data_IF_947897455882
#
_entry.id   IF_947897455882
#
_cell.length_a   1.000
_cell.length_b   1.000
_cell.length_c   1.000
_cell.angle_alpha   90.00
_cell.angle_beta   90.00
_cell.angle_gamma   90.00
#
_symmetry.space_group_name_H-M   'P 1'
#
loop_
_entity.id
_entity.type
_entity.pdbx_description
1 polymer ?
#
# COMPACT_ATOMS: atom_id res chain seq x y z
N UNK A 1 0.55 6.99 4.30
CA UNK A 1 0.89 5.69 5.19
C UNK A 1 1.11 5.52 3.26
N UNK A 2 2.57 4.57 3.56
CA UNK A 2 2.93 3.52 2.18
C UNK A 2 1.77 2.25 2.99
N UNK A 3 1.43 1.74 1.63
CA UNK A 3 1.35 -0.15 2.08
C UNK A 3 1.47 -0.69 1.03
N UNK A 4 1.23 -2.43 1.05
CA UNK A 4 1.40 -2.90 -0.19
C UNK A 4 2.70 -3.39 -0.36
N UNK A 5 3.83 -3.55 0.55
CA UNK A 5 4.93 -3.43 0.06
C UNK A 5 5.21 -5.18 -0.31
N UNK A 6 6.21 -5.27 -1.15
CA UNK A 6 6.23 -6.55 -1.81
C UNK A 6 7.29 -7.22 -1.29
N UNK A 7 8.65 -6.54 -1.17
CA UNK A 7 10.17 -6.95 -1.02
C UNK A 7 10.89 -5.99 -0.57
N UNK A 8 11.91 -5.96 -0.13
CA UNK A 8 13.19 -5.11 0.42
C UNK A 8 13.32 -3.96 -0.08
N UNK A 9 13.28 -4.13 -1.42
CA UNK A 9 13.55 -2.98 -2.48
C UNK A 9 12.74 -2.01 -2.68
N UNK A 10 11.51 -1.86 -2.32
CA UNK A 10 10.07 -1.37 -2.07
C UNK A 10 10.47 -0.61 -0.97
N UNK A 11 10.68 -0.85 0.09
CA UNK A 11 10.78 -0.43 1.52
C UNK A 11 11.97 0.68 1.32
N UNK A 12 13.11 0.57 1.02
CA UNK A 12 14.18 1.17 0.62
C UNK A 12 14.07 2.48 -0.18
N UNK A 13 13.39 2.14 -1.51
CA UNK A 13 12.73 3.14 -1.85
C UNK A 13 11.72 4.43 -1.24
N UNK A 14 11.06 3.75 -0.51
CA UNK A 14 10.07 4.47 0.57
C UNK A 14 10.56 5.32 2.10
N UNK A 15 11.70 5.13 2.38
CA UNK A 15 12.95 5.40 3.57
C UNK A 15 12.41 6.54 3.40
N UNK A 16 11.78 6.94 4.41
CA UNK A 16 11.41 8.94 5.09
C UNK A 16 10.08 9.09 4.70
N UNK A 17 8.79 8.36 4.43
CA UNK A 17 7.34 8.00 4.66
C UNK A 17 7.17 8.47 5.78
N UNK A 18 6.23 8.81 6.42
CA UNK A 18 6.21 8.91 7.94
C UNK A 18 5.44 7.46 8.00
N UNK A 19 4.91 7.16 7.65
CA UNK A 19 4.32 5.41 7.85
C UNK A 19 4.13 4.74 6.57
N UNK A 20 4.93 3.42 7.09
CA UNK A 20 4.73 2.10 5.99
C UNK A 20 4.19 0.91 6.97
N UNK A 21 3.60 0.39 6.31
CA UNK A 21 2.72 -1.05 6.26
C UNK A 21 3.20 -2.34 5.77
N UNK A 22 3.89 -3.20 6.26
CA UNK A 22 4.79 -4.17 5.57
C UNK A 22 4.49 -5.25 6.25
N UNK A 23 4.59 -6.56 5.25
CA UNK A 23 4.02 -7.72 5.61
C UNK A 23 5.08 -8.26 6.72
N UNK A 24 4.70 -9.31 7.67
CA UNK A 24 5.71 -9.94 8.73
C UNK A 24 7.15 -10.14 7.83
N UNK A 25 6.16 -11.31 7.25
CA UNK A 25 7.80 -11.74 6.22
C UNK A 25 9.14 -10.66 5.69
N UNK A 26 8.50 -9.50 5.39
CA UNK A 26 9.32 -8.46 4.70
C UNK A 26 9.97 -8.28 6.03
N UNK A 27 9.73 -8.21 6.81
CA UNK A 27 10.39 -7.45 7.91
C UNK A 27 10.78 -8.05 8.76
N UNK A 28 10.51 -9.66 8.91
CA UNK A 28 11.35 -10.18 9.26
C UNK A 28 12.64 -10.48 8.27
N UNK A 29 13.01 -10.54 7.16
CA UNK A 29 13.79 -10.55 6.40
C UNK A 29 14.83 -9.13 6.39
N UNK A 30 14.13 -8.25 6.63
CA UNK A 30 14.57 -6.74 7.03
C UNK A 30 15.51 -7.37 8.37
N UNK A 31 14.93 -7.45 9.32
CA UNK A 31 15.84 -8.19 10.42
C UNK A 31 16.90 -8.71 10.42
N UNK A 32 16.80 -9.68 9.54
CA UNK A 32 18.50 -10.99 9.02
C UNK A 32 19.50 -9.94 8.05
N UNK A 33 19.11 -8.95 7.49
CA UNK A 33 19.81 -8.24 6.49
C UNK A 33 20.52 -7.53 7.32
N UNK A 34 22.24 -7.59 6.77
CA UNK A 34 22.86 -6.49 7.44
C UNK A 34 23.30 -5.80 5.96
N UNK A 35 23.06 -4.00 6.18
CA UNK A 35 23.59 -3.58 5.07
C UNK A 35 24.88 -3.27 5.28
N UNK A 36 25.17 -4.36 3.39
CA UNK A 36 26.82 -3.30 3.44
C UNK A 36 26.99 -1.99 3.29
N UNK A 37 27.93 -1.17 3.74
CA UNK A 37 28.08 0.20 3.75
C UNK A 37 28.37 0.48 2.10
N UNK A 38 27.78 1.66 1.93
CA UNK A 38 28.08 2.19 0.41
C UNK A 38 27.31 1.32 -1.01
N UNK A 39 26.21 0.56 -0.62
CA UNK A 39 25.29 0.40 -2.10
C UNK A 39 24.52 0.82 -1.90
N UNK A 40 23.92 0.71 -3.85
CA UNK A 40 22.54 1.13 -4.03
C UNK A 40 20.84 1.31 -3.38
N UNK A 41 21.30 0.23 -2.62
CA UNK A 41 20.35 -0.15 -1.33
C UNK A 41 20.25 -0.08 -0.33
N UNK A 42 21.16 0.94 0.77
CA UNK A 42 21.30 0.88 1.99
C UNK A 42 20.68 1.92 2.32
N UNK A 43 19.97 1.57 3.99
CA UNK A 43 19.42 2.68 4.48
C UNK A 43 20.00 3.93 4.69
N UNK A 44 19.80 4.77 3.34
CA UNK A 44 19.54 6.09 2.93
C UNK A 44 18.20 6.62 2.29
N UNK A 45 18.15 7.70 3.56
CA UNK A 45 16.37 8.30 3.66
C UNK A 45 16.47 8.62 1.91
N UNK A 46 15.38 8.45 1.13
CA UNK A 46 14.78 8.86 0.01
C UNK A 46 13.68 9.99 0.35
N UNK A 47 13.14 9.97 1.33
CA UNK A 47 12.36 11.34 1.44
C UNK A 47 12.51 11.80 1.89
N UNK A 48 12.39 13.46 2.20
CA UNK A 48 12.53 14.12 3.61
C UNK A 48 11.46 15.18 2.75
N UNK A 49 10.94 15.81 3.95
CA UNK A 49 9.84 17.28 3.94
C UNK A 49 10.58 18.46 3.00
N UNK A 50 11.83 18.84 3.16
CA UNK A 50 12.91 19.38 2.38
C UNK A 50 13.09 19.44 1.18
N UNK A 51 13.11 18.12 1.59
CA UNK A 51 13.35 17.58 -0.83
C UNK A 51 11.98 17.28 -1.35
N UNK A 52 10.91 17.52 -0.47
CA UNK A 52 9.32 17.52 -1.55
C UNK A 52 8.83 18.83 -1.49
N UNK A 53 9.64 19.88 -0.71
CA UNK A 53 9.20 21.36 -0.60
C UNK A 53 9.58 22.28 -2.23
N UNK A 54 10.70 21.34 -2.84
CA UNK A 54 10.99 21.72 -3.76
C UNK A 54 10.29 21.63 -5.25
N UNK A 55 9.07 20.26 -5.11
CA UNK A 55 8.66 20.30 -6.09
C UNK A 55 7.38 21.36 -6.35
N UNK A 56 7.43 22.16 -7.41
CA UNK A 56 6.37 22.91 -8.41
C UNK A 56 5.32 21.85 -8.91
N UNK A 57 3.95 21.99 -8.04
CA UNK A 57 3.10 21.27 -9.27
C UNK A 57 2.51 22.33 -10.00
N UNK A 58 2.01 21.71 -11.29
CA UNK A 58 1.08 22.29 -11.92
C UNK A 58 -0.13 22.81 -11.50
N UNK A 59 -0.39 23.92 -12.35
CA UNK A 59 -1.84 24.07 -12.20
C UNK A 59 -3.40 22.94 -12.75
N UNK A 60 -2.80 21.73 -13.70
CA UNK A 60 -3.59 20.70 -14.17
C UNK A 60 -3.61 19.82 -12.62
N UNK A 61 -2.58 19.97 -11.86
CA UNK A 61 -1.81 18.64 -11.03
C UNK A 61 -3.25 19.46 -9.68
N UNK A 62 -3.30 20.85 -9.72
CA UNK A 62 -3.61 21.61 -8.56
C UNK A 62 -4.96 21.57 -8.84
N UNK A 63 -5.85 21.19 -9.67
CA UNK A 63 -7.03 21.13 -10.48
C UNK A 63 -7.79 21.01 -8.66
N UNK A 64 -9.18 21.49 -8.76
CA UNK A 64 -10.34 20.90 -7.87
C UNK A 64 -10.85 19.38 -8.09
N UNK A 65 -10.90 18.83 -7.72
CA UNK A 65 -11.29 17.66 -7.91
C UNK A 65 -13.25 17.69 -7.58
N UNK A 66 -13.64 17.33 -8.38
CA UNK A 66 -15.21 17.01 -8.34
C UNK A 66 -15.40 15.40 -8.82
N UNK A 67 -16.30 14.89 -8.64
CA UNK A 67 -16.70 13.55 -9.29
C UNK A 67 -16.54 13.28 -10.61
N UNK A 68 -16.98 13.65 -11.48
CA UNK A 68 -16.88 13.86 -12.59
C UNK A 68 -15.22 13.75 -13.38
N UNK A 69 -14.53 14.63 -12.85
CA UNK A 69 -13.06 15.05 -12.95
C UNK A 69 -12.67 13.83 -12.40
N UNK A 70 -12.11 13.85 -11.05
CA UNK A 70 -12.26 12.41 -10.61
C UNK A 70 -11.81 10.87 -11.37
N UNK A 71 -13.47 10.87 -11.71
CA UNK A 71 -13.56 9.32 -12.66
C UNK A 71 -12.80 9.39 -13.91
N UNK A 72 -12.84 10.48 -14.51
CA UNK A 72 -12.09 10.80 -15.77
C UNK A 72 -10.55 10.67 -15.90
N UNK A 73 -10.19 11.07 -14.56
CA UNK A 73 -8.56 11.02 -14.11
C UNK A 73 -8.43 9.65 -14.05
N UNK A 74 -9.17 8.72 -13.39
CA UNK A 74 -8.65 7.78 -13.00
C UNK A 74 -7.87 6.73 -13.84
N UNK A 75 -6.70 6.87 -14.25
CA UNK A 75 -6.00 5.60 -14.87
C UNK A 75 -6.31 3.97 -15.01
N UNK A 76 -6.32 3.54 -16.64
CA UNK A 76 -6.94 1.95 -16.46
C UNK A 76 -6.49 1.03 -15.18
N UNK A 77 -5.25 1.14 -14.85
CA UNK A 77 -4.25 0.73 -14.04
C UNK A 77 -5.12 0.28 -12.77
N UNK A 78 -5.29 1.90 -12.31
CA UNK A 78 -6.19 2.36 -10.86
C UNK A 78 -7.43 1.98 -10.81
N UNK A 79 -8.54 1.95 -12.08
CA UNK A 79 -9.36 1.32 -11.90
C UNK A 79 -9.46 0.20 -11.89
N UNK A 80 -8.52 -0.97 -12.38
CA UNK A 80 -8.72 -2.09 -12.43
C UNK A 80 -7.93 -2.89 -11.34
N UNK A 81 -7.06 -2.54 -10.65
CA UNK A 81 -6.90 -3.35 -9.39
C UNK A 81 -7.93 -2.40 -8.19
N UNK A 82 -8.09 -1.34 -8.26
CA UNK A 82 -9.17 -1.22 -7.03
C UNK A 82 -10.25 -2.15 -7.86
N UNK A 83 -10.75 -2.62 -8.60
CA UNK A 83 -12.08 -3.42 -9.05
C UNK A 83 -11.51 -4.28 -8.33
N UNK A 84 -10.70 -5.31 -8.76
CA UNK A 84 -10.13 -6.47 -8.57
C UNK A 84 -9.48 -6.96 -6.91
N UNK A 85 -8.97 -5.74 -6.24
CA UNK A 85 -9.30 -5.62 -5.14
C UNK A 85 -10.14 -5.57 -4.08
N UNK A 86 -11.84 -4.62 -4.49
CA UNK A 86 -12.40 -4.85 -4.00
C UNK A 86 -13.40 -6.21 -4.03
N UNK A 87 -13.46 -6.92 -5.22
CA UNK A 87 -13.75 -8.36 -5.46
C UNK A 87 -12.78 -8.74 -4.67
N UNK A 88 -11.65 -9.36 -4.38
CA UNK A 88 -11.33 -9.88 -3.82
C UNK A 88 -11.47 -9.46 -2.04
N UNK A 89 -11.65 -8.62 -1.38
CA UNK A 89 -12.29 -8.61 0.29
C UNK A 89 -13.68 -9.11 0.00
N UNK A 90 -14.58 -8.49 -0.76
CA UNK A 90 -15.88 -9.11 -0.81
C UNK A 90 -16.09 -11.25 -0.51
N UNK A 91 -14.84 -11.61 -1.55
CA UNK A 91 -14.71 -13.01 -1.79
C UNK A 91 -13.89 -13.45 -0.27
N UNK A 92 -13.15 -12.81 0.44
CA UNK A 92 -12.41 -12.77 1.65
C UNK A 92 -13.69 -13.13 2.63
N UNK A 93 -14.57 -12.11 2.82
CA UNK A 93 -15.78 -11.97 3.65
C UNK A 93 -16.50 -12.74 3.79
N UNK A 94 -16.86 -13.29 2.61
CA UNK A 94 -18.45 -14.33 2.50
C UNK A 94 -17.22 -15.63 2.77
N UNK A 95 -16.14 -15.49 2.59
CA UNK A 95 -15.22 -17.31 2.99
C UNK A 95 -15.55 -16.93 4.79
N UNK A 96 -15.33 -16.00 5.41
CA UNK A 96 -15.20 -15.38 6.49
C UNK A 96 -16.64 -15.91 6.66
N UNK A 97 -17.96 -15.51 6.53
CA UNK A 97 -19.15 -15.79 6.69
C UNK A 97 -19.48 -17.52 6.96
N UNK A 98 -19.10 -17.74 5.37
CA UNK A 98 -19.18 -19.53 5.30
C UNK A 98 -18.63 -20.36 6.87
N UNK A 99 -17.48 -19.57 7.14
CA UNK A 99 -16.50 -20.04 8.16
C UNK A 99 -17.40 -20.33 9.40
N UNK A 100 -17.89 -18.95 9.87
CA UNK A 100 -19.06 -18.85 10.80
C UNK A 100 -20.01 -19.30 10.89
N UNK A 101 -21.06 -19.49 9.75
CA UNK A 101 -22.42 -20.39 9.97
C UNK A 101 -22.24 -21.84 10.15
N UNK A 102 -21.24 -22.10 9.80
CA UNK A 102 -20.52 -23.75 10.05
C UNK A 102 -19.88 -23.86 12.01
N UNK A 103 -19.59 -23.17 12.30
CA UNK A 103 -19.49 -22.81 13.89
C UNK A 103 -20.93 -22.20 14.92
N UNK A 104 -21.61 -21.57 13.93
CA UNK A 104 -22.89 -21.10 14.42
C UNK A 104 -24.14 -20.79 14.11
N UNK A 105 -25.17 -20.90 14.25
CA UNK A 105 -25.58 -20.82 15.67
C UNK A 105 -25.08 -22.34 16.05
N UNK A 106 -24.82 -22.95 17.56
CA UNK A 106 -24.76 -24.67 17.70
C UNK A 106 -25.69 -25.32 17.70
N UNK A 107 -25.18 -26.22 17.28
CA UNK A 107 -26.25 -27.21 16.68
C UNK A 107 -27.27 -27.71 18.10
N UNK A 108 -27.39 -27.10 19.16
CA UNK A 108 -28.53 -27.41 20.29
C UNK A 108 -28.92 -26.46 20.65
N UNK A 109 -29.28 -25.22 19.89
CA UNK A 109 -29.74 -24.11 20.06
C UNK A 109 -30.95 -23.99 19.16
#
# INVERSE_FOLDING_TARGET
MAAAVRNKQDLFSLLGVDYIIAPLKVMQSLKESTPPPNEKYSFVRKLAPTSALSYNFTDEELAEWNQLKFASAMGPAAEELLGAGLDGYIKQTKRVEELFGKIWPPPNV
#
